data_IF_852503705706
#
_entry.id   IF_852503705706
#
_cell.length_a   1.000
_cell.length_b   1.000
_cell.length_c   1.000
_cell.angle_alpha   90.00
_cell.angle_beta   90.00
_cell.angle_gamma   90.00
#
_symmetry.space_group_name_H-M   'P 1'
#
loop_
_entity.id
_entity.type
_entity.pdbx_description
1 polymer ?
#
# COMPACT_ATOMS: atom_id res chain seq x y z
N UNK A 1 33.75 -38.27 -2.84
CA UNK A 1 32.01 -37.93 -3.72
C UNK A 1 31.43 -37.24 -3.08
N UNK A 2 31.58 -35.93 -2.91
CA UNK A 2 31.40 -35.04 -1.97
C UNK A 2 29.43 -34.53 -1.72
N UNK A 3 28.92 -35.21 -0.67
CA UNK A 3 27.34 -35.36 -0.52
C UNK A 3 26.91 -33.91 -0.09
N UNK A 4 27.65 -33.15 0.20
CA UNK A 4 27.57 -31.62 0.05
C UNK A 4 26.88 -30.45 -1.36
N UNK A 5 27.87 -31.81 -2.38
CA UNK A 5 27.90 -30.93 -4.04
C UNK A 5 26.28 -31.46 -4.50
N UNK A 6 25.76 -32.84 -4.32
CA UNK A 6 24.93 -33.24 -4.20
C UNK A 6 23.33 -32.44 -3.86
N UNK A 7 23.76 -32.08 -2.13
CA UNK A 7 22.97 -31.40 -1.24
C UNK A 7 22.55 -30.09 -2.23
N UNK A 8 23.45 -29.43 -2.99
CA UNK A 8 23.20 -28.18 -3.40
C UNK A 8 22.98 -28.08 -4.62
N UNK A 9 23.49 -29.09 -5.61
CA UNK A 9 22.52 -29.01 -6.68
C UNK A 9 21.16 -29.41 -6.56
N UNK A 10 20.70 -30.17 -5.70
CA UNK A 10 19.15 -30.40 -5.21
C UNK A 10 18.48 -29.21 -4.70
N UNK A 11 19.19 -28.47 -4.21
CA UNK A 11 18.92 -26.53 -3.27
C UNK A 11 18.40 -25.99 -4.50
N UNK A 12 19.15 -26.13 -5.24
CA UNK A 12 19.57 -24.87 -6.93
C UNK A 12 18.12 -25.31 -8.03
N UNK A 13 18.31 -27.18 -8.31
CA UNK A 13 17.20 -27.48 -8.73
C UNK A 13 16.35 -28.03 -8.69
N UNK A 14 16.09 -28.57 -7.45
CA UNK A 14 14.81 -28.88 -6.87
C UNK A 14 13.98 -27.66 -5.87
N UNK A 15 15.00 -26.68 -5.22
CA UNK A 15 14.07 -26.35 -4.32
C UNK A 15 14.18 -24.52 -4.98
N UNK A 16 14.68 -24.51 -6.27
CA UNK A 16 14.72 -23.43 -6.43
C UNK A 16 15.31 -22.25 -5.61
N UNK A 17 16.50 -22.29 -4.87
CA UNK A 17 17.21 -21.58 -3.89
C UNK A 17 18.36 -20.75 -4.53
N UNK A 18 18.24 -19.75 -4.57
CA UNK A 18 19.13 -18.40 -5.02
C UNK A 18 20.21 -17.77 -3.98
N UNK A 19 19.84 -17.43 -2.80
CA UNK A 19 20.55 -16.65 -1.90
C UNK A 19 21.75 -17.89 -1.59
N UNK A 20 23.10 -17.24 -1.63
CA UNK A 20 24.46 -18.09 -0.68
C UNK A 20 24.17 -18.29 0.45
N UNK A 21 23.67 -17.46 1.44
CA UNK A 21 23.82 -17.50 2.55
C UNK A 21 22.28 -18.74 3.39
N UNK A 22 21.60 -19.04 2.43
CA UNK A 22 20.19 -20.20 2.76
C UNK A 22 21.05 -21.68 2.22
N UNK A 23 21.58 -20.95 1.19
CA UNK A 23 22.51 -22.93 0.87
C UNK A 23 23.39 -23.31 2.02
N UNK A 24 24.43 -21.97 2.50
CA UNK A 24 25.16 -22.24 3.76
C UNK A 24 24.26 -22.71 4.94
N UNK A 25 23.33 -21.82 5.48
CA UNK A 25 22.99 -22.62 6.59
C UNK A 25 22.12 -23.70 6.42
N UNK A 26 22.08 -24.23 5.24
CA UNK A 26 21.56 -25.97 5.12
C UNK A 26 23.02 -27.06 5.19
N UNK A 27 23.36 -26.60 3.97
CA UNK A 27 24.51 -27.22 4.08
C UNK A 27 25.78 -27.28 5.18
N UNK A 28 25.69 -26.55 6.53
CA UNK A 28 26.35 -26.40 7.62
C UNK A 28 27.55 -25.63 6.98
N UNK A 29 27.85 -24.89 6.34
CA UNK A 29 29.46 -24.69 5.38
C UNK A 29 29.62 -23.06 5.38
N UNK A 30 30.74 -22.49 5.49
CA UNK A 30 30.89 -21.21 5.04
C UNK A 30 30.27 -20.49 4.11
N UNK A 31 29.48 -19.16 3.79
CA UNK A 31 29.18 -19.02 2.21
C UNK A 31 30.38 -18.67 1.26
N UNK A 32 31.77 -18.77 2.13
CA UNK A 32 32.85 -18.53 1.22
C UNK A 32 33.33 -20.22 -0.02
N UNK A 33 33.02 -21.23 1.18
CA UNK A 33 32.87 -22.79 0.77
C UNK A 33 31.69 -23.18 0.09
N UNK A 34 30.59 -22.48 -0.23
CA UNK A 34 29.53 -22.83 -1.26
C UNK A 34 29.49 -22.12 -2.29
N UNK A 35 30.30 -20.26 -2.49
CA UNK A 35 31.03 -19.92 -3.37
C UNK A 35 31.88 -21.11 -4.00
N UNK A 36 32.69 -21.48 -3.76
CA UNK A 36 33.49 -22.45 -4.38
C UNK A 36 32.88 -23.69 -5.14
N UNK A 37 31.92 -24.57 -4.25
CA UNK A 37 31.29 -25.22 -4.41
C UNK A 37 30.39 -25.15 -5.76
N UNK A 38 29.87 -24.50 -5.72
CA UNK A 38 29.01 -23.62 -7.16
C UNK A 38 30.12 -23.22 -8.29
N UNK A 39 31.15 -22.88 -7.95
CA UNK A 39 32.30 -22.45 -9.46
C UNK A 39 33.04 -23.82 -9.70
N UNK A 40 33.18 -24.39 -8.69
CA UNK A 40 33.20 -25.94 -8.96
C UNK A 40 31.98 -26.60 -10.08
N UNK A 41 31.06 -26.75 -9.71
CA UNK A 41 29.81 -27.65 -9.88
C UNK A 41 29.05 -27.01 -11.64
N UNK A 42 29.99 -25.41 -11.74
CA UNK A 42 29.77 -25.11 -13.19
C UNK A 42 30.81 -25.44 -14.02
N UNK A 43 31.89 -25.44 -13.26
CA UNK A 43 33.18 -26.35 -14.00
C UNK A 43 33.23 -27.30 -14.61
N UNK A 44 32.23 -28.52 -13.84
CA UNK A 44 32.17 -29.82 -14.54
C UNK A 44 30.63 -29.67 -14.88
N UNK A 45 30.11 -28.36 -15.30
CA UNK A 45 28.52 -28.52 -16.34
C UNK A 45 27.53 -29.33 -15.67
N UNK A 46 27.43 -29.57 -13.85
CA UNK A 46 26.38 -30.17 -13.38
C UNK A 46 25.30 -29.00 -12.47
N UNK A 47 25.53 -27.42 -12.74
CA UNK A 47 25.14 -26.22 -12.90
C UNK A 47 25.47 -25.07 -14.00
N UNK A 48 24.14 -24.74 -14.11
CA UNK A 48 24.41 -23.56 -15.07
C UNK A 48 23.64 -22.15 -14.60
N UNK A 49 24.21 -21.35 -14.34
CA UNK A 49 24.07 -19.95 -14.09
C UNK A 49 25.02 -18.94 -13.74
N UNK A 50 25.08 -17.89 -12.96
CA UNK A 50 25.83 -16.86 -12.54
C UNK A 50 25.54 -16.65 -10.93
N UNK A 51 27.00 -16.41 -10.77
CA UNK A 51 26.90 -15.62 -9.38
C UNK A 51 26.77 -14.02 -9.54
N UNK A 52 26.28 -13.40 -8.81
CA UNK A 52 26.43 -11.89 -8.73
C UNK A 52 27.37 -11.14 -7.99
N UNK A 53 27.52 -9.94 -8.35
CA UNK A 53 29.50 -9.35 -8.07
C UNK A 53 29.30 -9.07 -6.41
N UNK A 54 28.34 -9.41 -5.79
CA UNK A 54 28.11 -9.05 -4.29
C UNK A 54 28.77 -10.55 -3.71
N UNK A 55 28.81 -11.47 -4.84
CA UNK A 55 28.56 -12.98 -4.42
C UNK A 55 27.42 -13.15 -2.66
N UNK A 56 26.12 -12.63 -3.14
CA UNK A 56 25.45 -13.28 -2.33
C UNK A 56 24.23 -14.18 -2.70
N UNK A 57 24.04 -14.04 -4.05
CA UNK A 57 23.07 -14.74 -4.86
C UNK A 57 23.98 -15.43 -6.34
N UNK A 58 23.35 -16.74 -6.38
CA UNK A 58 23.25 -17.61 -7.56
C UNK A 58 22.22 -17.55 -8.36
N UNK A 59 22.04 -17.33 -9.57
CA UNK A 59 21.13 -17.44 -10.35
C UNK A 59 21.13 -18.38 -11.66
N UNK A 60 20.21 -19.26 -11.43
CA UNK A 60 20.28 -20.54 -12.40
C UNK A 60 20.03 -19.67 -13.66
N UNK A 61 20.57 -19.97 -14.84
CA UNK A 61 20.15 -19.83 -16.27
C UNK A 61 18.91 -20.20 -16.74
N UNK A 62 18.52 -21.46 -16.25
CA UNK A 62 17.23 -21.93 -16.65
C UNK A 62 16.17 -21.97 -15.97
N UNK A 63 15.82 -20.56 -15.28
CA UNK A 63 14.99 -19.96 -14.42
C UNK A 63 13.20 -20.25 -15.62
N UNK A 64 12.91 -20.99 -15.08
CA UNK A 64 11.42 -20.89 -15.79
C UNK A 64 10.83 -19.44 -15.67
N UNK A 65 10.91 -18.78 -16.05
CA UNK A 65 9.79 -17.74 -15.71
C UNK A 65 8.51 -17.98 -15.40
N UNK A 66 7.96 -17.57 -14.43
CA UNK A 66 6.64 -18.63 -13.95
C UNK A 66 5.68 -18.05 -15.45
N UNK A 67 4.97 -19.68 -16.40
CA UNK A 67 3.76 -19.45 -16.89
C UNK A 67 2.53 -19.08 -16.53
N UNK A 68 3.05 -19.01 -14.67
CA UNK A 68 1.11 -18.45 -14.51
C UNK A 68 1.31 -16.78 -15.22
N UNK A 69 -0.17 -16.85 -15.54
CA UNK A 69 -0.58 -15.47 -16.52
C UNK A 69 -0.38 -14.70 -15.64
N UNK A 70 -0.15 -13.71 -16.08
CA UNK A 70 0.32 -12.28 -15.32
C UNK A 70 -1.27 -11.83 -15.41
N UNK A 71 -1.92 -11.80 -13.80
CA UNK A 71 -2.88 -11.31 -13.67
C UNK A 71 -2.93 -9.73 -13.59
N UNK A 72 -3.09 -9.13 -14.81
CA UNK A 72 -3.23 -7.68 -14.36
C UNK A 72 -4.23 -7.46 -13.39
N UNK A 73 -3.36 -7.22 -12.02
CA UNK A 73 -4.18 -6.64 -10.88
C UNK A 73 -4.14 -5.16 -11.39
N UNK A 74 -5.54 -4.94 -11.56
CA UNK A 74 -5.88 -3.28 -11.75
C UNK A 74 -6.09 -2.86 -10.64
N UNK A 75 -4.44 -2.12 -10.44
CA UNK A 75 -4.26 -1.57 -8.94
C UNK A 75 -5.57 -0.51 -9.25
N UNK A 76 -6.30 -0.73 -8.59
CA UNK A 76 -7.57 -0.05 -7.54
C UNK A 76 -6.93 0.52 -6.97
N UNK A 77 -6.97 2.25 -7.23
CA UNK A 77 -6.20 3.05 -6.03
C UNK A 77 -6.95 3.18 -4.95
N UNK A 78 -6.86 3.02 -3.44
CA UNK A 78 -7.52 2.68 -2.03
C UNK A 78 -8.14 3.72 -2.20
N UNK A 79 -9.61 3.74 -1.84
CA UNK A 79 -10.85 4.38 -1.69
C UNK A 79 -10.24 5.89 -0.98
N UNK A 80 -9.35 5.88 -0.16
CA UNK A 80 -8.94 7.14 0.42
C UNK A 80 -7.98 8.12 -0.98
N UNK A 81 -7.62 7.37 -1.57
CA UNK A 81 -7.15 8.50 -2.47
C UNK A 81 -7.78 8.87 -3.55
N UNK A 82 -8.81 8.81 -3.75
CA UNK A 82 -10.31 9.14 -4.80
C UNK A 82 -11.34 9.43 -3.78
N UNK A 83 -11.05 9.99 -2.53
CA UNK A 83 -12.18 10.50 -1.82
C UNK A 83 -12.08 12.04 -1.58
N UNK A 84 -12.70 13.34 -2.33
CA UNK A 84 -13.59 14.16 -2.66
C UNK A 84 -13.81 15.30 -1.86
N UNK A 85 -13.36 15.73 -0.46
CA UNK A 85 -13.83 16.24 0.28
C UNK A 85 -14.55 17.74 0.09
N UNK A 86 -14.06 18.06 -1.34
CA UNK A 86 -14.53 19.57 -1.80
C UNK A 86 -16.29 19.94 -1.03
N UNK A 87 -17.42 18.87 -2.08
CA UNK A 87 -18.73 18.89 -1.77
C UNK A 87 -19.12 19.16 -0.65
N UNK A 88 -18.36 18.08 0.31
CA UNK A 88 -18.79 18.47 2.02
C UNK A 88 -18.37 19.93 2.63
N UNK A 89 -17.43 20.40 2.54
CA UNK A 89 -16.61 22.05 2.45
C UNK A 89 -17.80 22.64 1.92
N UNK A 90 -18.06 22.78 0.92
CA UNK A 90 -19.23 23.66 0.44
C UNK A 90 -20.52 23.62 0.41
N UNK A 91 -21.14 22.40 0.88
CA UNK A 91 -21.68 22.01 2.18
C UNK A 91 -22.04 23.37 3.48
N UNK A 92 -20.83 22.54 4.10
CA UNK A 92 -20.97 23.77 5.20
C UNK A 92 -20.44 25.25 5.14
N UNK A 93 -20.13 25.81 3.87
CA UNK A 93 -19.95 27.11 3.61
C UNK A 93 -21.52 27.65 3.53
N UNK A 94 -22.05 26.95 2.41
CA UNK A 94 -23.33 27.22 2.40
C UNK A 94 -24.53 27.42 3.74
N UNK A 95 -24.23 26.36 4.56
CA UNK A 95 -24.79 26.49 5.94
C UNK A 95 -24.11 27.69 7.20
N UNK A 96 -22.60 28.22 6.71
CA UNK A 96 -22.66 29.84 7.24
C UNK A 96 -23.27 30.77 6.60
N UNK A 97 -23.51 30.44 5.52
CA UNK A 97 -23.98 31.72 4.73
C UNK A 97 -25.61 32.07 5.36
N UNK A 98 -26.52 30.84 5.64
CA UNK A 98 -27.47 30.94 6.27
C UNK A 98 -27.60 30.98 7.56
N UNK A 99 -26.43 30.82 8.47
CA UNK A 99 -26.82 31.35 9.47
C UNK A 99 -26.24 32.85 9.85
N UNK A 100 -25.09 33.63 8.87
CA UNK A 100 -25.22 34.85 8.87
C UNK A 100 -26.42 35.84 8.07
N UNK A 101 -26.96 35.03 7.26
CA UNK A 101 -28.39 35.30 7.09
C UNK A 101 -29.20 35.77 8.07
N UNK A 102 -29.60 34.42 8.94
CA UNK A 102 -30.21 34.45 10.71
C UNK A 102 -29.62 35.71 11.12
N UNK A 103 -28.28 35.58 11.44
CA UNK A 103 -27.25 36.60 12.64
C UNK A 103 -28.26 38.09 12.13
N UNK A 104 -28.03 38.29 10.73
CA UNK A 104 -28.90 39.97 9.79
C UNK A 104 -30.13 39.93 10.21
N UNK A 105 -30.89 38.94 10.14
CA UNK A 105 -32.45 39.04 10.65
C UNK A 105 -32.65 39.43 11.90
N UNK A 106 -31.98 38.49 12.66
CA UNK A 106 -32.32 38.36 13.92
C UNK A 106 -31.93 40.00 14.78
N UNK A 107 -30.38 40.36 14.18
CA UNK A 107 -30.38 42.23 14.61
C UNK A 107 -31.47 43.20 14.07
N UNK A 108 -31.76 43.13 13.13
CA UNK A 108 -32.90 43.76 12.92
C UNK A 108 -34.12 43.73 13.18
N UNK A 109 -34.38 42.13 14.09
CA UNK A 109 -35.70 41.86 14.56
C UNK A 109 -36.41 42.85 15.38
N UNK A 110 -37.76 43.36 15.33
CA UNK A 110 -38.39 44.18 16.38
C UNK A 110 -39.44 43.64 16.53
N UNK A 111 -39.85 42.71 16.19
CA UNK A 111 -40.89 41.77 16.80
C UNK A 111 -40.50 40.30 17.57
N UNK A 112 -41.53 39.64 18.28
CA UNK A 112 -41.54 38.12 18.40
C UNK A 112 -41.53 37.37 17.35
N UNK A 113 -42.01 37.66 16.15
CA UNK A 113 -42.15 36.84 15.01
C UNK A 113 -40.75 37.05 14.16
N UNK A 114 -40.54 37.77 13.96
CA UNK A 114 -39.17 37.82 13.28
C UNK A 114 -37.84 37.37 13.97
N UNK A 115 -37.88 37.20 14.94
CA UNK A 115 -37.04 36.74 16.17
C UNK A 115 -36.87 35.32 15.79
N UNK A 116 -38.77 34.18 15.66
CA UNK A 116 -38.97 32.91 15.46
C UNK A 116 -38.37 32.90 14.29
N UNK A 117 -38.89 33.16 13.17
CA UNK A 117 -37.92 33.02 11.97
C UNK A 117 -36.33 33.40 11.79
N UNK A 118 -35.98 33.81 12.80
CA UNK A 118 -34.87 33.96 12.57
C UNK A 118 -33.91 33.13 13.44
N UNK A 119 -34.70 32.45 14.11
CA UNK A 119 -33.82 31.27 15.30
C UNK A 119 -34.61 29.91 14.08
N UNK A 120 -35.27 30.08 13.27
CA UNK A 120 -35.69 29.03 12.44
C UNK A 120 -34.77 28.71 11.27
N UNK A 121 -34.06 29.71 11.15
CA UNK A 121 -33.09 30.11 9.87
C UNK A 121 -31.73 29.60 10.68
N UNK A 122 -31.77 29.89 12.12
CA UNK A 122 -30.77 29.67 12.72
C UNK A 122 -30.29 28.25 12.63
N UNK A 123 -31.52 27.56 13.11
CA UNK A 123 -31.56 25.99 13.39
C UNK A 123 -31.28 25.47 11.87
N UNK A 124 -31.84 25.85 10.82
CA UNK A 124 -31.59 25.08 9.51
C UNK A 124 -30.15 25.03 8.85
N UNK A 125 -29.96 26.29 9.14
CA UNK A 125 -27.93 26.64 8.65
C UNK A 125 -27.10 25.62 9.41
N UNK A 126 -27.65 25.98 10.89
CA UNK A 126 -26.60 25.01 11.78
C UNK A 126 -26.72 23.54 11.44
N UNK A 127 -28.00 22.69 11.34
CA UNK A 127 -27.73 21.70 10.53
C UNK A 127 -27.10 21.31 9.26
N UNK A 128 -27.52 22.22 8.15
CA UNK A 128 -26.70 22.08 6.67
C UNK A 128 -25.36 21.94 7.14
N UNK A 129 -24.67 23.30 7.88
CA UNK A 129 -23.49 23.18 8.31
C UNK A 129 -22.53 21.93 8.84
N UNK A 130 -23.21 21.61 9.83
CA UNK A 130 -22.90 20.20 10.30
C UNK A 130 -23.19 18.71 9.45
N UNK A 131 -24.28 18.93 8.62
CA UNK A 131 -23.78 17.77 7.70
C UNK A 131 -23.28 18.28 6.71
N UNK A 132 -22.55 18.87 6.59
CA UNK A 132 -21.09 19.27 5.55
C UNK A 132 -19.79 18.27 6.23
N UNK A 133 -19.85 19.21 7.19
CA UNK A 133 -18.58 18.66 8.43
C UNK A 133 -18.38 17.52 8.89
N UNK A 134 -19.87 16.64 8.75
CA UNK A 134 -19.65 15.19 8.86
C UNK A 134 -19.51 14.40 7.87
N UNK A 135 -19.84 14.76 6.28
CA UNK A 135 -19.28 14.29 5.07
C UNK A 135 -17.83 14.53 5.13
N UNK A 136 -17.25 15.44 5.24
CA UNK A 136 -15.88 15.64 5.71
C UNK A 136 -15.35 14.93 6.78
N UNK A 137 -16.05 15.06 7.99
CA UNK A 137 -15.15 14.21 8.50
C UNK A 137 -15.44 12.50 8.75
N UNK A 138 -16.48 11.52 8.15
CA UNK A 138 -16.71 10.49 7.54
C UNK A 138 -15.36 9.87 6.68
N UNK A 139 -14.46 10.91 6.52
CA UNK A 139 -13.28 10.39 5.49
C UNK A 139 -12.33 9.38 7.15
N UNK A 140 -12.33 7.99 6.82
CA UNK A 140 -11.19 7.33 7.59
C UNK A 140 -9.82 7.95 7.01
N UNK A 141 -9.19 8.41 7.86
CA UNK A 141 -7.68 8.04 7.58
C UNK A 141 -7.19 6.51 7.59
N UNK A 142 -6.24 6.66 6.61
CA UNK A 142 -5.73 4.80 6.97
C UNK A 142 -5.34 4.62 8.24
N UNK A 143 -5.42 3.44 8.96
CA UNK A 143 -4.23 3.06 9.78
C UNK A 143 -3.31 2.31 9.66
#
# INVERSE_FOLDING_TARGET
>A
MNEKKEMLVSLVNEHNVSAIITMSEKLKIEPEEVVELINELLSEGKLQGTITEDNMRFFKSDAKVSDAPVIEHEEKLPEFLTYDTRPGFAISIFGVIVLVGGSLVSIYASDTSEQDFAAGLFLIGLFIMFGGLYLVAKHKTPD
#
